data_IF_996295404169
#
_entry.id   IF_996295404169
#
_cell.length_a   1.000
_cell.length_b   1.000
_cell.length_c   1.000
_cell.angle_alpha   90.00
_cell.angle_beta   90.00
_cell.angle_gamma   90.00
#
_symmetry.space_group_name_H-M   'P 1'
#
loop_
_entity.id
_entity.type
_entity.pdbx_description
1 polymer ?
#
# COMPACT_ATOMS: atom_id res chain seq x y z
N UNK A 1 0.38 14.50 7.60
CA UNK A 1 1.38 13.15 7.00
C UNK A 1 2.25 14.19 6.29
N UNK A 2 3.22 14.73 6.98
CA UNK A 2 4.33 15.68 6.33
C UNK A 2 5.59 14.67 6.19
N UNK A 3 6.51 14.50 4.98
CA UNK A 3 7.53 13.88 4.91
C UNK A 3 8.62 14.89 4.27
N UNK A 4 9.49 14.38 5.15
CA UNK A 4 10.90 15.56 4.85
C UNK A 4 11.62 15.16 3.64
N UNK A 5 12.60 15.57 2.77
CA UNK A 5 13.03 15.79 1.83
C UNK A 5 13.73 14.80 1.81
N UNK A 6 14.07 13.90 2.60
CA UNK A 6 14.97 12.61 2.63
C UNK A 6 13.61 11.15 2.88
N UNK A 7 12.49 11.27 2.98
CA UNK A 7 11.53 10.92 2.92
C UNK A 7 11.29 10.11 4.31
N UNK A 8 11.73 10.40 5.37
CA UNK A 8 11.89 10.41 6.54
C UNK A 8 10.00 11.29 6.80
N UNK A 9 9.22 9.93 7.97
CA UNK A 9 8.19 10.80 8.36
C UNK A 9 8.64 11.39 9.83
N UNK A 10 8.20 12.65 9.35
CA UNK A 10 8.79 13.74 11.26
C UNK A 10 7.51 12.61 11.97
N UNK A 11 7.99 12.60 13.14
CA UNK A 11 7.29 12.50 14.75
C UNK A 11 6.71 13.33 15.21
N UNK A 12 7.10 14.21 15.01
CA UNK A 12 6.92 15.73 15.84
C UNK A 12 5.16 16.09 15.82
N UNK A 13 4.30 15.46 15.24
CA UNK A 13 2.88 16.13 14.73
C UNK A 13 1.68 14.76 15.65
N UNK A 14 2.01 14.32 16.44
CA UNK A 14 1.03 13.09 17.02
C UNK A 14 1.37 13.65 18.31
N UNK A 15 0.75 14.84 18.75
CA UNK A 15 -0.02 15.18 20.12
C UNK A 15 -0.66 16.63 20.15
N UNK A 16 -1.86 16.91 20.39
CA UNK A 16 -2.94 16.54 21.11
C UNK A 16 -4.11 16.75 20.79
N UNK A 17 -5.36 15.95 21.32
CA UNK A 17 -6.23 16.23 21.66
C UNK A 17 -6.46 15.80 22.93
N UNK A 18 -6.98 16.67 24.01
CA UNK A 18 -7.01 16.76 25.98
C UNK A 18 -8.58 16.61 25.49
N UNK A 19 -8.96 15.66 26.15
CA UNK A 19 -9.97 15.23 27.08
C UNK A 19 -9.61 15.04 28.46
N UNK A 20 -10.53 15.29 29.00
CA UNK A 20 -10.12 15.59 30.33
C UNK A 20 -10.82 14.59 31.24
N UNK A 21 -9.77 13.43 31.66
CA UNK A 21 -10.33 12.76 32.16
C UNK A 21 -8.55 11.45 32.45
N UNK A 22 -8.53 12.11 33.78
CA UNK A 22 -7.20 11.37 34.22
C UNK A 22 -7.30 8.83 34.25
N UNK A 23 -6.01 8.79 33.30
CA UNK A 23 -5.40 7.81 33.07
C UNK A 23 -3.94 7.98 33.12
N UNK A 24 -3.33 7.47 33.47
CA UNK A 24 -1.39 7.50 33.91
C UNK A 24 -1.09 7.49 32.65
N UNK A 25 -0.04 8.26 32.46
CA UNK A 25 0.94 8.49 30.72
C UNK A 25 1.04 6.52 30.07
N UNK A 26 0.65 6.11 29.27
CA UNK A 26 0.49 4.77 28.52
C UNK A 26 1.92 5.31 28.13
N UNK A 27 2.79 4.50 28.87
CA UNK A 27 4.33 4.71 28.20
C UNK A 27 4.40 4.41 25.95
N UNK A 28 4.96 5.31 25.49
CA UNK A 28 4.71 5.06 23.87
C UNK A 28 5.61 3.43 24.12
N UNK A 29 4.93 2.10 23.33
CA UNK A 29 5.55 1.16 23.15
C UNK A 29 6.96 1.04 22.96
N UNK A 30 7.63 1.31 23.56
CA UNK A 30 9.33 0.98 23.75
C UNK A 30 9.75 0.99 22.33
N UNK A 31 10.47 0.80 21.30
CA UNK A 31 10.46 0.56 19.92
C UNK A 31 11.42 -1.28 20.40
N UNK A 32 10.00 -1.88 20.48
CA UNK A 32 10.51 -3.62 20.23
C UNK A 32 11.17 -3.98 19.22
N UNK A 33 12.16 -4.20 18.94
CA UNK A 33 12.63 -4.91 17.83
C UNK A 33 11.53 -6.20 17.71
N UNK A 34 10.68 -6.32 16.56
CA UNK A 34 9.72 -7.41 16.14
C UNK A 34 11.11 -8.84 16.22
N UNK A 35 10.56 -9.67 16.84
CA UNK A 35 11.04 -10.82 17.05
C UNK A 35 10.57 -11.46 15.81
N UNK A 36 11.74 -11.12 14.47
CA UNK A 36 11.05 -11.86 13.32
C UNK A 36 10.89 -13.76 13.98
N UNK A 37 9.85 -13.93 14.33
CA UNK A 37 9.65 -14.75 14.80
C UNK A 37 9.26 -15.93 13.35
N UNK A 38 10.62 -16.25 12.73
CA UNK A 38 10.14 -17.61 11.97
C UNK A 38 8.59 -18.17 11.33
N UNK A 39 8.03 -17.23 11.03
CA UNK A 39 6.94 -18.12 10.59
C UNK A 39 6.58 -18.88 9.64
N UNK A 40 6.19 -19.83 9.26
CA UNK A 40 5.83 -20.32 8.17
C UNK A 40 5.45 -20.12 7.06
N UNK A 41 5.83 -20.01 5.61
CA UNK A 41 5.38 -19.40 4.74
C UNK A 41 3.98 -19.08 4.56
N UNK A 42 3.35 -18.68 5.11
CA UNK A 42 1.79 -18.99 4.63
C UNK A 42 1.26 -18.00 3.66
N UNK A 43 1.08 -19.18 2.57
CA UNK A 43 0.15 -19.12 1.44
C UNK A 43 -0.54 -17.40 1.35
N UNK A 44 -0.29 -16.70 0.15
CA UNK A 44 -1.58 -15.45 0.17
C UNK A 44 -2.81 -16.59 -0.22
N UNK A 45 -3.98 -15.86 0.36
CA UNK A 45 -5.25 -16.27 -0.41
C UNK A 45 -5.33 -16.78 -1.60
N UNK A 46 -5.54 -17.73 -2.27
CA UNK A 46 -5.81 -17.52 -3.59
C UNK A 46 -5.14 -17.27 -4.69
N UNK A 47 -3.86 -17.23 -4.42
CA UNK A 47 -3.13 -16.22 -5.38
C UNK A 47 -2.62 -16.90 -6.90
N UNK A 48 -3.46 -18.46 -6.48
CA UNK A 48 -2.66 -19.56 -7.53
C UNK A 48 -3.91 -18.82 -9.00
N UNK A 49 -5.56 -18.48 -8.42
CA UNK A 49 -6.29 -18.10 -9.29
C UNK A 49 -6.05 -16.74 -9.72
N UNK A 50 -4.87 -15.93 -8.85
CA UNK A 50 -4.78 -14.76 -9.37
C UNK A 50 -3.56 -14.66 -10.78
N UNK A 51 -2.37 -15.53 -10.17
CA UNK A 51 -1.26 -15.85 -11.18
C UNK A 51 -1.68 -17.28 -12.43
N UNK A 52 -2.63 -17.50 -12.39
CA UNK A 52 -2.73 -17.87 -13.84
C UNK A 52 -3.09 -16.91 -14.88
N UNK A 53 -3.25 -15.97 -14.68
CA UNK A 53 -4.01 -15.17 -15.67
C UNK A 53 -2.61 -13.84 -15.54
N UNK A 54 -0.79 -14.42 -15.31
CA UNK A 54 0.26 -13.60 -15.59
C UNK A 54 0.56 -13.76 -17.05
N UNK A 55 0.97 -12.51 -17.39
CA UNK A 55 1.14 -12.08 -19.05
C UNK A 55 2.25 -13.25 -19.26
N UNK A 56 3.41 -12.97 -18.08
CA UNK A 56 4.51 -13.77 -18.00
C UNK A 56 4.27 -15.72 -17.21
N UNK A 57 5.27 -16.39 -17.12
CA UNK A 57 4.71 -17.44 -16.64
C UNK A 57 5.70 -17.20 -15.36
N UNK A 58 5.40 -17.47 -14.46
CA UNK A 58 5.90 -17.56 -12.61
C UNK A 58 6.31 -18.89 -13.00
N UNK A 59 7.25 -19.00 -11.78
CA UNK A 59 8.64 -19.96 -11.63
C UNK A 59 7.76 -20.54 -10.33
N UNK A 60 7.61 -21.40 -11.04
CA UNK A 60 6.96 -22.76 -9.24
C UNK A 60 8.11 -23.73 -9.03
N UNK A 61 9.22 -23.39 -9.90
CA UNK A 61 10.72 -24.90 -9.54
C UNK A 61 10.65 -25.02 -7.94
N UNK A 62 10.76 -23.96 -7.31
CA UNK A 62 10.70 -23.65 -5.84
C UNK A 62 9.71 -22.69 -4.84
N UNK A 63 9.53 -23.30 -3.97
CA UNK A 63 8.57 -22.27 -2.88
C UNK A 63 9.00 -20.81 -3.04
N UNK A 64 10.71 -20.41 -2.45
CA UNK A 64 11.40 -19.17 -2.63
C UNK A 64 11.26 -18.92 -3.69
N UNK A 65 11.68 -19.20 -4.70
CA UNK A 65 11.33 -18.51 -6.32
C UNK A 65 10.15 -18.03 -6.26
N UNK A 66 9.09 -18.51 -6.05
CA UNK A 66 7.28 -18.03 -6.41
C UNK A 66 7.46 -17.29 -5.41
N UNK A 67 7.63 -16.64 -4.08
CA UNK A 67 7.75 -16.10 -3.15
C UNK A 67 8.59 -15.08 -3.62
N UNK A 68 9.19 -15.38 -3.96
CA UNK A 68 10.60 -14.07 -4.67
C UNK A 68 9.69 -13.20 -5.58
N UNK A 69 9.18 -13.88 -6.85
CA UNK A 69 8.50 -13.64 -7.78
C UNK A 69 6.76 -12.95 -7.27
N UNK A 70 6.08 -13.94 -6.12
CA UNK A 70 4.73 -12.72 -5.67
C UNK A 70 5.11 -11.55 -4.97
N UNK A 71 6.58 -11.56 -4.43
CA UNK A 71 6.71 -10.24 -3.23
C UNK A 71 7.36 -8.89 -4.20
N UNK A 72 8.29 -9.46 -5.70
CA UNK A 72 8.67 -8.36 -6.37
C UNK A 72 7.22 -8.19 -7.15
N UNK A 73 5.99 -9.18 -7.63
CA UNK A 73 5.09 -8.70 -7.79
C UNK A 73 4.96 -9.29 -9.80
N UNK A 74 3.61 -9.51 -9.90
CA UNK A 74 3.69 -10.34 -11.37
C UNK A 74 2.71 -9.10 -11.79
N UNK A 75 2.65 -9.24 -13.72
CA UNK A 75 1.98 -8.05 -14.16
C UNK A 75 0.94 -9.26 -14.90
N UNK A 76 -0.31 -8.25 -15.09
CA UNK A 76 -1.76 -9.06 -15.53
C UNK A 76 -1.74 -8.18 -16.15
N UNK A 77 -3.23 -9.09 -17.18
CA UNK A 77 -3.82 -8.01 -18.31
C UNK A 77 -3.35 -6.93 -19.09
N UNK A 78 -1.93 -7.86 -19.79
CA UNK A 78 -1.21 -7.20 -20.59
C UNK A 78 -0.15 -5.79 -19.73
N UNK A 79 0.20 -6.04 -18.87
CA UNK A 79 0.79 -5.43 -18.16
C UNK A 79 -0.18 -3.70 -17.62
N UNK A 80 -1.54 -4.32 -17.76
CA UNK A 80 -2.31 -3.06 -17.03
C UNK A 80 -2.89 -3.35 -15.85
N UNK A 81 -2.36 -4.21 -15.14
CA UNK A 81 -2.70 -4.53 -13.45
C UNK A 81 -1.65 -5.11 -13.22
N UNK A 82 -0.94 -5.00 -12.09
CA UNK A 82 0.38 -5.48 -11.46
C UNK A 82 -0.16 -6.46 -9.57
N UNK A 83 -0.13 -7.46 -9.36
CA UNK A 83 -0.09 -8.26 -8.55
C UNK A 83 1.28 -8.31 -7.77
N UNK A 84 0.91 -8.42 -6.23
CA UNK A 84 2.48 -8.65 -5.47
C UNK A 84 1.66 -8.81 -4.01
N UNK A 85 2.52 -9.33 -3.46
CA UNK A 85 1.96 -10.25 -1.85
C UNK A 85 2.71 -8.96 -0.93
N UNK A 86 2.33 -8.50 0.02
CA UNK A 86 3.03 -7.94 1.29
C UNK A 86 3.81 -8.90 1.96
N UNK A 87 5.25 -8.77 1.84
CA UNK A 87 5.88 -9.73 2.66
C UNK A 87 5.74 -9.86 4.36
N UNK A 88 5.05 -8.83 5.04
CA UNK A 88 4.96 -9.16 6.19
C UNK A 88 3.87 -9.83 6.62
N UNK A 89 3.05 -9.11 6.04
CA UNK A 89 1.44 -9.39 6.30
C UNK A 89 0.72 -10.53 5.12
N UNK A 90 1.37 -11.09 4.24
CA UNK A 90 0.82 -12.11 3.53
C UNK A 90 -0.69 -11.62 2.34
N UNK A 91 -0.72 -10.05 2.57
CA UNK A 91 -1.99 -9.35 2.05
C UNK A 91 -1.50 -9.71 0.64
N UNK A 92 -2.71 -9.90 -0.06
CA UNK A 92 -2.81 -9.76 -1.55
C UNK A 92 -2.82 -7.82 -2.07
N UNK A 93 -2.40 -7.88 -2.94
CA UNK A 93 -1.79 -5.91 -3.05
C UNK A 93 -2.08 -6.14 -4.62
N UNK A 94 -2.77 -4.96 -4.89
CA UNK A 94 -3.06 -4.82 -6.57
C UNK A 94 -2.99 -3.48 -6.65
N UNK A 95 -2.19 -2.90 -8.09
CA UNK A 95 -1.98 -2.05 -9.11
C UNK A 95 -2.85 -1.55 -10.15
N UNK A 96 -3.71 -0.92 -9.83
CA UNK A 96 -4.45 -0.46 -11.47
C UNK A 96 -3.83 0.61 -12.29
N UNK A 97 -3.23 -0.10 -13.50
CA UNK A 97 -2.61 1.44 -13.85
C UNK A 97 -3.84 2.36 -14.68
N UNK A 98 -3.66 2.94 -14.90
CA UNK A 98 -4.15 4.27 -16.12
C UNK A 98 -4.93 3.94 -17.37
N UNK A 99 -4.60 2.98 -17.82
CA UNK A 99 -4.71 2.68 -18.73
C UNK A 99 -5.89 1.40 -18.83
N UNK A 100 -5.95 0.62 -18.04
CA UNK A 100 -6.57 -0.09 -17.28
C UNK A 100 -8.22 0.81 -16.45
N UNK A 101 -8.33 1.77 -16.21
CA UNK A 101 -8.99 2.47 -15.55
C UNK A 101 -10.11 3.21 -16.43
N UNK A 102 -11.11 2.53 -16.57
CA UNK A 102 -12.09 3.58 -17.24
C UNK A 102 -13.32 4.09 -16.03
N UNK A 103 -13.13 5.63 -16.23
CA UNK A 103 -13.86 6.51 -15.25
C UNK A 103 -15.56 6.86 -15.95
N UNK A 104 -16.53 6.66 -15.51
CA UNK A 104 -18.07 6.79 -16.17
C UNK A 104 -18.04 8.40 -15.51
N UNK A 105 -18.80 9.18 -16.74
CA UNK A 105 -18.69 10.30 -16.93
C UNK A 105 -17.65 10.76 -16.46
N UNK A 106 -16.05 10.33 -16.69
CA UNK A 106 -14.79 11.20 -16.84
C UNK A 106 -15.07 12.42 -17.57
N UNK A 107 -15.51 11.97 -18.34
CA UNK A 107 -15.14 13.10 -20.15
C UNK A 107 -16.33 14.30 -19.63
N UNK A 108 -17.49 14.44 -18.69
CA UNK A 108 -18.27 15.14 -18.41
C UNK A 108 -17.83 15.83 -16.65
N UNK A 109 -17.26 17.02 -16.86
CA UNK A 109 -16.83 17.75 -16.15
C UNK A 109 -18.37 18.76 -15.21
N UNK A 110 -19.60 17.81 -14.90
CA UNK A 110 -20.55 18.09 -14.42
C UNK A 110 -20.74 17.29 -13.28
N UNK A 111 -19.95 16.06 -13.87
CA UNK A 111 -20.21 15.46 -12.52
C UNK A 111 -18.45 15.22 -11.43
N UNK A 112 -17.34 16.13 -12.01
CA UNK A 112 -16.11 16.05 -11.62
C UNK A 112 -15.31 17.37 -11.40
N UNK A 113 -15.57 17.70 -10.10
CA UNK A 113 -14.99 18.78 -10.08
C UNK A 113 -14.32 18.87 -9.05
N UNK A 114 -12.90 19.92 -9.10
CA UNK A 114 -11.77 19.93 -8.04
C UNK A 114 -12.55 20.89 -7.09
N UNK A 115 -12.62 20.20 -5.38
CA UNK A 115 -13.19 21.22 -4.87
C UNK A 115 -11.81 22.62 -4.94
N UNK A 116 -12.93 23.60 -5.11
CA UNK A 116 -11.33 24.71 -4.78
C UNK A 116 -11.39 25.01 -3.25
N UNK A 117 -10.11 24.47 -2.55
CA UNK A 117 -9.42 25.38 -1.50
C UNK A 117 -8.81 26.21 -1.30
N UNK A 118 -9.18 27.02 -0.44
CA UNK A 118 -8.61 28.77 -0.48
C UNK A 118 -7.25 28.81 0.21
N UNK A 119 -6.78 27.41 0.64
CA UNK A 119 -5.45 27.57 1.12
C UNK A 119 -4.42 26.88 0.11
N UNK A 120 -4.74 26.93 -1.05
CA UNK A 120 -3.98 26.39 -2.38
C UNK A 120 -3.17 28.06 -2.61
N UNK A 121 -3.82 28.93 -1.96
CA UNK A 121 -3.12 30.37 -2.68
C UNK A 121 -1.51 30.43 -1.75
N UNK A 122 -1.52 29.56 -0.58
CA UNK A 122 -0.67 29.62 -0.01
C UNK A 122 0.76 29.27 -0.84
N UNK A 123 0.95 28.90 -1.65
CA UNK A 123 1.67 27.55 -2.33
C UNK A 123 2.43 29.02 -3.38
N UNK A 124 2.87 29.98 -3.33
CA UNK A 124 3.79 30.80 -4.58
C UNK A 124 5.17 29.75 -4.05
N UNK A 125 5.77 29.44 -5.12
CA UNK A 125 7.09 29.51 -5.71
C UNK A 125 7.56 30.57 -5.92
#
# INVERSE_FOLDING_TARGET
MKWDEKGKMSSEWFQEVTIHGAEEPIKPPSCGCIVETKTEPKFPHNYEAIIKDADCPVNRSSIEKLLEQLYSGVFLNQKRKKYWVQKNSGHNCFMLFARDLSITWGENKGYWHWPYSPDMSSWKL
#
